data_IF_022811272153
#
_entry.id   IF_022811272153
#
_cell.length_a   1.000
_cell.length_b   1.000
_cell.length_c   1.000
_cell.angle_alpha   90.00
_cell.angle_beta   90.00
_cell.angle_gamma   90.00
#
_symmetry.space_group_name_H-M   'P 1'
#
loop_
_entity.id
_entity.type
_entity.pdbx_description
1 polymer ?
#
# COMPACT_ATOMS: atom_id res chain seq x y z
N UNK A 1 10.14 -7.16 -5.29
CA UNK A 1 9.98 -5.98 -5.60
C UNK A 1 9.07 -4.95 -5.49
N UNK A 2 9.26 -4.10 -4.06
CA UNK A 2 8.01 -3.45 -3.30
C UNK A 2 7.79 -2.28 -4.37
N UNK A 3 6.23 -2.04 -4.90
CA UNK A 3 6.05 -0.67 -5.85
C UNK A 3 4.67 -0.16 -4.57
N UNK A 4 5.23 1.10 -4.66
CA UNK A 4 4.08 1.90 -4.69
C UNK A 4 3.17 2.81 -4.97
N UNK A 5 1.68 2.71 -4.97
CA UNK A 5 0.78 2.78 -6.07
C UNK A 5 -0.02 4.34 -5.37
N UNK A 6 -0.71 5.04 -5.64
CA UNK A 6 -0.79 6.58 -5.50
C UNK A 6 -2.88 5.51 -5.56
N UNK A 7 -3.53 5.47 -4.39
CA UNK A 7 -4.53 5.25 -3.81
C UNK A 7 -5.85 5.57 -5.22
N UNK A 8 -5.74 7.06 -5.11
CA UNK A 8 -6.74 7.89 -5.84
C UNK A 8 -6.83 7.69 -7.21
N UNK A 9 -5.47 7.31 -7.90
CA UNK A 9 -5.42 6.48 -9.25
C UNK A 9 -6.01 4.95 -9.96
N UNK A 10 -5.87 4.23 -8.89
CA UNK A 10 -6.61 2.65 -9.19
C UNK A 10 -7.80 2.85 -8.65
N UNK A 11 -8.20 1.80 -10.26
CA UNK A 11 -9.47 0.90 -9.93
C UNK A 11 -9.31 -0.66 -9.66
N UNK A 12 -9.95 -0.89 -8.73
CA UNK A 12 -9.12 -2.52 -8.20
C UNK A 12 -10.67 -3.13 -8.31
N UNK A 13 -10.81 -4.17 -8.81
CA UNK A 13 -11.73 -5.28 -8.81
C UNK A 13 -11.58 -6.36 -8.09
N UNK A 14 -12.52 -6.64 -7.08
CA UNK A 14 -12.65 -7.81 -6.29
C UNK A 14 -13.20 -8.77 -6.69
N UNK A 15 -13.21 -10.22 -7.33
CA UNK A 15 -14.58 -11.53 -7.25
C UNK A 15 -14.49 -12.41 -5.97
N UNK A 16 -15.50 -12.30 -5.38
CA UNK A 16 -15.74 -13.05 -4.29
C UNK A 16 -16.36 -12.13 -3.23
N UNK A 17 -17.79 -12.56 -2.39
CA UNK A 17 -18.75 -11.81 -1.65
C UNK A 17 -17.72 -12.05 0.19
N UNK A 18 -17.22 -12.94 0.46
CA UNK A 18 -17.16 -13.64 1.37
C UNK A 18 -16.16 -12.15 2.45
N UNK A 19 -15.73 -12.92 3.79
CA UNK A 19 -14.79 -12.17 4.63
C UNK A 19 -13.69 -12.06 4.27
N UNK A 20 -13.02 -12.62 3.33
CA UNK A 20 -12.21 -12.18 2.66
C UNK A 20 -11.31 -11.52 1.81
N UNK A 21 -12.84 -11.12 1.13
CA UNK A 21 -12.58 -9.96 0.10
C UNK A 21 -12.96 -8.63 0.85
N UNK A 22 -14.37 -8.66 2.04
CA UNK A 22 -14.86 -7.61 2.90
C UNK A 22 -13.36 -6.94 3.42
N UNK A 23 -12.68 -7.68 4.10
CA UNK A 23 -11.39 -7.37 4.58
C UNK A 23 -10.57 -6.34 3.54
N UNK A 24 -9.95 -6.80 2.27
CA UNK A 24 -9.40 -6.47 1.44
C UNK A 24 -10.42 -5.15 0.61
N UNK A 25 -11.19 -5.24 0.67
CA UNK A 25 -12.51 -4.41 0.02
C UNK A 25 -12.16 -3.01 1.28
N UNK A 26 -12.54 -3.05 2.55
CA UNK A 26 -12.35 -2.03 3.48
C UNK A 26 -10.97 -1.64 3.96
N UNK A 27 -10.00 -2.19 3.58
CA UNK A 27 -8.56 -1.39 3.30
C UNK A 27 -8.33 -0.57 2.66
N UNK A 28 -8.67 -1.19 0.90
CA UNK A 28 -8.35 -0.47 -0.17
C UNK A 28 -9.56 0.61 -0.20
N UNK A 29 -10.74 1.06 0.33
CA UNK A 29 -11.32 1.73 0.03
C UNK A 29 -11.21 2.93 1.30
N UNK A 30 -10.23 2.42 2.38
CA UNK A 30 -10.28 3.55 3.52
C UNK A 30 -8.82 4.23 3.12
N UNK A 31 -8.26 3.74 2.04
CA UNK A 31 -7.25 4.16 1.73
C UNK A 31 -7.53 5.13 0.32
N UNK A 32 -8.53 5.44 -0.26
CA UNK A 32 -8.68 6.36 -0.74
C UNK A 32 -8.93 5.49 -2.22
N UNK A 33 -8.86 3.93 -2.30
CA UNK A 33 -8.78 3.33 -4.04
C UNK A 33 -10.47 3.23 -4.21
N UNK A 34 -10.99 3.47 -5.31
CA UNK A 34 -11.63 2.89 -6.49
C UNK A 34 -11.91 1.43 -6.36
N UNK A 35 -13.09 0.91 -5.38
CA UNK A 35 -13.20 -0.46 -5.07
C UNK A 35 -14.78 -0.78 -5.75
N UNK A 36 -14.69 -2.32 -6.89
CA UNK A 36 -15.68 -2.68 -7.28
C UNK A 36 -15.55 -4.57 -6.62
N UNK A 37 -16.99 -4.75 -6.29
CA UNK A 37 -16.86 -5.81 -5.62
C UNK A 37 -17.82 -7.06 -6.35
N UNK A 38 -17.38 -7.26 -7.38
CA UNK A 38 -18.41 -8.48 -7.37
C UNK A 38 -18.64 -10.05 -6.72
N UNK A 39 -20.08 -10.56 -6.74
CA UNK A 39 -19.85 -11.83 -6.10
C UNK A 39 -21.49 -12.17 -6.32
N UNK A 40 -21.76 -12.74 -6.74
CA UNK A 40 -23.31 -14.01 -6.40
C UNK A 40 -23.91 -13.39 -4.98
N UNK A 41 -23.16 -13.38 -3.95
CA UNK A 41 -23.65 -13.03 -2.57
C UNK A 41 -22.48 -12.62 -1.98
N UNK A 42 -23.00 -11.93 -0.78
CA UNK A 42 -22.42 -10.85 0.07
C UNK A 42 -22.72 -10.96 0.97
N UNK A 43 -21.70 -11.14 2.22
CA UNK A 43 -22.08 -11.00 3.54
C UNK A 43 -22.35 -9.52 3.74
N UNK A 44 -23.09 -9.83 5.16
CA UNK A 44 -23.88 -8.59 5.75
C UNK A 44 -22.91 -7.15 5.84
N UNK A 45 -21.29 -7.66 6.46
CA UNK A 45 -20.54 -6.98 6.73
C UNK A 45 -20.48 -5.43 5.74
N UNK A 46 -20.54 -6.30 4.33
CA UNK A 46 -20.27 -5.29 2.53
C UNK A 46 -21.19 -3.45 2.80
N UNK A 47 -22.23 -3.79 3.69
CA UNK A 47 -22.98 -2.56 3.63
C UNK A 47 -22.44 -1.42 4.59
N UNK A 48 -21.57 -2.10 5.52
CA UNK A 48 -20.78 -0.99 6.09
C UNK A 48 -19.41 -0.57 5.65
N UNK A 49 -19.27 -0.14 4.42
CA UNK A 49 -18.15 -0.06 3.82
C UNK A 49 -18.46 1.12 2.06
N UNK A 50 -18.07 1.97 2.25
CA UNK A 50 -18.22 2.13 0.52
C UNK A 50 -17.47 1.78 -0.49
N UNK A 51 -18.00 0.90 -1.05
CA UNK A 51 -17.27 0.36 -2.62
C UNK A 51 -19.12 -0.16 -2.87
N UNK A 52 -18.29 -0.39 -4.35
CA UNK A 52 -19.31 -0.54 -5.33
C UNK A 52 -19.44 -1.88 -5.49
N UNK A 53 -21.00 -2.47 -5.28
CA UNK A 53 -21.18 -3.88 -4.94
C UNK A 53 -21.99 -4.48 -6.23
N UNK A 54 -21.40 -5.50 -7.18
CA UNK A 54 -22.25 -6.01 -8.06
C UNK A 54 -22.55 -7.43 -7.47
N UNK A 55 -23.93 -7.94 -7.77
CA UNK A 55 -24.60 -8.78 -7.81
C UNK A 55 -24.57 -9.68 -8.92
N UNK A 56 -23.66 -10.10 -9.32
CA UNK A 56 -23.18 -11.18 -10.87
C UNK A 56 -22.44 -11.94 -10.57
N UNK A 57 -22.96 -13.29 -11.37
CA UNK A 57 -21.31 -14.56 -11.71
C UNK A 57 -20.27 -13.43 -12.47
N UNK A 58 -18.99 -13.98 -12.15
CA UNK A 58 -18.23 -13.53 -12.87
C UNK A 58 -18.25 -13.78 -14.74
N UNK A 59 -17.70 -12.19 -15.28
CA UNK A 59 -17.53 -11.80 -16.72
C UNK A 59 -16.49 -10.52 -16.70
N UNK A 60 -15.51 -11.69 -17.98
CA UNK A 60 -14.17 -11.08 -18.31
C UNK A 60 -14.50 -9.25 -18.53
N UNK A 61 -15.63 -9.11 -18.84
CA UNK A 61 -16.21 -7.31 -18.91
C UNK A 61 -15.84 -6.56 -17.79
N UNK A 62 -15.88 -7.44 -16.07
CA UNK A 62 -15.43 -6.65 -14.98
C UNK A 62 -14.22 -6.56 -14.74
N UNK A 63 -13.39 -7.24 -15.51
CA UNK A 63 -12.22 -6.34 -15.48
C UNK A 63 -11.36 -5.77 -15.92
N UNK A 64 -11.83 -5.28 -17.49
CA UNK A 64 -11.49 -4.39 -18.59
C UNK A 64 -11.11 -3.50 -18.13
N UNK A 65 -11.72 -2.55 -17.41
CA UNK A 65 -11.30 -1.51 -16.53
C UNK A 65 -10.57 -1.46 -15.53
N UNK A 66 -10.33 -2.54 -14.45
CA UNK A 66 -9.54 -2.21 -13.83
C UNK A 66 -7.77 -2.20 -14.06
N UNK A 67 -7.37 -1.94 -12.75
CA UNK A 67 -5.84 -2.04 -12.96
C UNK A 67 -5.63 -2.82 -12.02
N UNK A 68 -5.97 -3.29 -11.23
CA UNK A 68 -5.55 -4.89 -10.11
C UNK A 68 -6.72 -5.18 -9.85
N UNK A 69 -6.91 -6.78 -10.26
CA UNK A 69 -7.62 -7.60 -9.67
C UNK A 69 -7.77 -8.38 -8.93
N UNK A 70 -8.16 -8.62 -7.45
CA UNK A 70 -8.13 -9.83 -6.58
C UNK A 70 -9.27 -10.67 -6.56
N UNK A 71 -8.84 -11.83 -6.48
CA UNK A 71 -9.15 -12.60 -6.65
C UNK A 71 -9.39 -13.73 -5.05
N UNK A 72 -10.55 -13.88 -4.85
CA UNK A 72 -10.80 -13.72 -3.19
C UNK A 72 -12.31 -15.41 -2.94
N UNK A 73 -12.43 -15.90 -4.09
CA UNK A 73 -13.19 -17.18 -4.33
C UNK A 73 -12.56 -18.65 -3.85
N UNK A 74 -12.94 -19.38 -4.02
CA UNK A 74 -12.39 -21.44 -3.57
C UNK A 74 -12.63 -22.28 -4.86
N UNK A 75 -13.25 -21.46 -5.67
CA UNK A 75 -14.03 -22.50 -7.01
C UNK A 75 -12.36 -22.45 -8.09
N UNK A 76 -11.53 -23.54 -8.27
CA UNK A 76 -9.98 -23.68 -8.56
C UNK A 76 -10.56 -23.80 -10.07
N UNK A 77 -11.83 -23.96 -10.87
CA UNK A 77 -11.96 -23.78 -12.73
C UNK A 77 -12.31 -21.97 -12.56
N UNK A 78 -13.05 -21.82 -11.91
CA UNK A 78 -13.32 -20.35 -11.88
C UNK A 78 -11.98 -19.11 -11.67
N UNK A 79 -11.28 -19.40 -10.72
CA UNK A 79 -10.21 -18.62 -10.44
C UNK A 79 -9.10 -19.15 -11.56
N UNK A 80 -8.82 -20.41 -12.21
CA UNK A 80 -8.00 -20.57 -13.34
C UNK A 80 -8.51 -19.45 -14.76
N UNK A 81 -9.63 -19.67 -15.04
CA UNK A 81 -9.97 -18.70 -16.22
C UNK A 81 -10.40 -17.38 -15.66
N UNK A 82 -10.30 -16.82 -14.42
CA UNK A 82 -10.20 -15.36 -14.11
C UNK A 82 -8.52 -14.85 -14.65
N UNK A 83 -7.25 -15.96 -13.78
CA UNK A 83 -5.87 -15.76 -14.26
C UNK A 83 -5.83 -15.79 -15.60
N UNK A 84 -6.49 -16.48 -16.29
CA UNK A 84 -6.14 -16.48 -17.88
C UNK A 84 -7.00 -15.38 -19.20
N UNK A 85 -8.11 -14.60 -18.36
CA UNK A 85 -8.36 -13.30 -18.42
C UNK A 85 -7.57 -12.35 -18.27
N UNK A 86 -7.31 -12.45 -17.18
CA UNK A 86 -6.16 -11.29 -16.24
C UNK A 86 -4.87 -11.17 -17.37
N UNK A 87 -4.01 -12.37 -17.56
CA UNK A 87 -3.53 -12.47 -18.18
C UNK A 87 -3.14 -12.19 -19.68
N UNK A 88 -4.52 -12.45 -20.50
CA UNK A 88 -4.94 -11.60 -21.72
C UNK A 88 -4.74 -9.98 -21.78
N UNK A 89 -5.09 -9.55 -20.45
CA UNK A 89 -5.67 -8.08 -20.62
C UNK A 89 -4.32 -7.43 -19.72
N UNK A 90 -2.93 -8.42 -19.43
CA UNK A 90 -2.21 -7.55 -18.96
C UNK A 90 -2.37 -6.94 -17.61
N UNK A 91 -3.53 -7.68 -16.54
CA UNK A 91 -4.00 -7.11 -15.66
C UNK A 91 -3.28 -7.87 -14.46
N UNK A 92 -2.74 -6.42 -13.34
CA UNK A 92 -2.37 -7.37 -12.40
C UNK A 92 -2.91 -7.79 -11.43
N UNK A 93 -2.84 -9.22 -11.09
CA UNK A 93 -3.81 -10.08 -10.04
C UNK A 93 -3.20 -10.44 -8.84
N UNK A 94 -4.15 -10.88 -8.05
CA UNK A 94 -3.80 -11.38 -6.27
C UNK A 94 -4.38 -12.11 -6.29
N UNK A 95 -4.24 -13.63 -5.93
CA UNK A 95 -5.15 -14.33 -5.68
C UNK A 95 -4.81 -14.54 -3.73
N UNK A 96 -5.51 -14.78 -3.07
CA UNK A 96 -5.70 -14.22 -2.14
C UNK A 96 -6.06 -15.53 -1.25
N UNK A 97 -6.53 -16.81 -2.02
CA UNK A 97 -6.78 -18.34 -1.49
C UNK A 97 -5.68 -18.68 -1.75
N UNK A 98 -4.51 -18.76 -2.62
CA UNK A 98 -3.64 -19.89 -3.09
C UNK A 98 -2.39 -18.09 -3.80
N UNK A 99 -1.90 -17.33 -2.61
CA UNK A 99 -0.67 -16.35 -3.51
C UNK A 99 0.24 -16.84 -4.26
N UNK A 100 0.86 -18.27 -4.47
CA UNK A 100 1.73 -18.66 -5.66
C UNK A 100 1.23 -18.95 -6.89
N UNK A 101 -0.26 -18.69 -6.81
CA UNK A 101 -1.08 -18.41 -8.50
C UNK A 101 -1.22 -17.16 -8.56
N UNK A 102 -1.06 -15.95 -7.79
CA UNK A 102 -0.75 -14.59 -7.91
C UNK A 102 0.09 -14.12 -8.46
N UNK A 103 0.58 -12.61 -9.23
CA UNK A 103 1.34 -11.85 -9.17
C UNK A 103 2.11 -11.34 -8.56
N UNK A 104 1.44 -10.60 -6.94
CA UNK A 104 1.41 -10.38 -6.02
C UNK A 104 1.15 -10.74 -4.70
N UNK A 105 1.10 -9.82 -3.67
CA UNK A 105 0.64 -9.44 -2.59
C UNK A 105 0.18 -8.41 -2.22
N UNK A 106 -0.47 -8.42 -1.30
CA UNK A 106 -0.71 -7.36 -0.18
C UNK A 106 -0.40 -7.14 1.06
N UNK A 107 0.97 -6.03 1.26
CA UNK A 107 1.68 -6.58 2.31
C UNK A 107 1.08 -5.49 3.51
N UNK A 108 1.48 -6.26 4.61
CA UNK A 108 1.00 -5.74 5.80
C UNK A 108 1.23 -4.08 5.85
N UNK A 109 0.33 -2.91 6.18
CA UNK A 109 0.60 -2.10 6.21
C UNK A 109 0.64 -1.21 7.49
N UNK A 110 1.40 -0.08 7.94
CA UNK A 110 1.39 0.56 8.96
C UNK A 110 1.73 2.11 8.62
N UNK A 111 1.30 2.71 8.95
CA UNK A 111 1.60 4.39 8.75
C UNK A 111 1.80 5.29 9.92
N UNK A 112 2.33 6.81 9.66
CA UNK A 112 2.63 7.48 10.59
C UNK A 112 2.03 9.13 9.75
N UNK A 113 2.05 10.19 10.43
CA UNK A 113 1.38 11.18 9.25
C UNK A 113 2.39 11.34 7.70
N UNK A 114 3.48 10.94 8.15
CA UNK A 114 4.67 11.45 6.95
C UNK A 114 5.36 10.37 6.49
N UNK A 115 5.30 8.72 7.08
CA UNK A 115 5.65 7.50 6.60
C UNK A 115 4.73 6.62 6.54
N UNK A 116 4.76 5.67 5.95
CA UNK A 116 4.20 4.52 5.21
C UNK A 116 5.34 3.42 4.91
N UNK A 117 5.01 2.43 6.21
CA UNK A 117 5.49 1.25 6.37
C UNK A 117 5.03 0.01 5.87
N UNK A 118 5.59 -0.89 4.74
CA UNK A 118 4.78 -2.38 4.39
C UNK A 118 6.16 -3.48 4.60
N UNK A 119 5.24 -4.39 4.94
CA UNK A 119 5.48 -6.00 5.38
C UNK A 119 5.39 -7.00 4.92
N UNK A 120 6.55 -7.74 4.48
CA UNK A 120 6.12 -9.03 3.64
C UNK A 120 6.77 -9.82 4.09
N UNK A 121 6.40 -11.41 3.97
CA UNK A 121 6.96 -12.15 4.84
C UNK A 121 7.48 -12.96 3.53
N UNK A 122 8.63 -13.58 3.15
CA UNK A 122 9.09 -14.53 2.00
C UNK A 122 8.16 -16.09 1.91
N UNK A 123 8.08 -16.17 3.66
CA UNK A 123 7.70 -17.79 3.70
C UNK A 123 5.85 -17.35 4.16
N UNK A 124 5.37 -16.36 3.40
CA UNK A 124 4.14 -16.44 4.10
C UNK A 124 3.64 -16.38 5.05
N UNK A 125 3.85 -16.07 6.10
CA UNK A 125 3.33 -15.92 7.48
C UNK A 125 3.05 -14.02 7.71
N UNK A 126 1.87 -14.20 7.29
CA UNK A 126 1.09 -12.39 7.84
C UNK A 126 0.89 -12.39 9.42
N UNK A 127 0.48 -13.49 10.38
CA UNK A 127 0.68 -12.77 12.29
C UNK A 127 2.30 -12.79 12.13
N UNK A 128 3.01 -13.11 11.52
CA UNK A 128 4.19 -13.18 11.95
C UNK A 128 4.52 -10.69 11.26
N UNK A 129 3.90 -10.99 9.88
CA UNK A 129 4.12 -10.07 9.60
C UNK A 129 3.50 -8.80 10.19
N UNK A 130 2.29 -9.03 10.61
CA UNK A 130 1.43 -8.12 12.29
C UNK A 130 2.19 -7.87 12.92
N UNK A 131 2.81 -8.71 13.73
CA UNK A 131 3.44 -8.55 14.59
C UNK A 131 4.64 -7.28 14.51
N UNK A 132 5.51 -7.61 13.48
CA UNK A 132 6.58 -7.27 12.90
C UNK A 132 6.15 -5.74 12.66
N UNK A 133 5.31 -5.49 12.43
CA UNK A 133 4.84 -4.10 11.74
C UNK A 133 4.11 -3.28 13.33
N UNK A 134 3.55 -4.08 13.53
CA UNK A 134 3.29 -3.31 15.10
C UNK A 134 4.69 -2.79 15.61
N UNK A 135 5.14 -3.40 15.93
CA UNK A 135 6.91 -3.54 16.73
C UNK A 135 7.44 -2.27 16.08
N UNK A 136 7.47 -1.94 14.81
CA UNK A 136 7.94 -1.20 14.21
C UNK A 136 7.36 0.61 13.88
N UNK A 137 5.97 0.04 14.08
CA UNK A 137 4.94 1.31 14.12
C UNK A 137 5.80 2.26 15.31
N UNK A 138 6.42 2.50 16.09
CA UNK A 138 6.59 3.33 17.06
C UNK A 138 7.98 3.98 16.46
N UNK A 139 8.65 3.00 15.73
CA UNK A 139 9.81 3.47 15.60
C UNK A 139 9.52 4.67 14.03
N UNK A 140 8.58 4.04 13.21
CA UNK A 140 8.80 4.93 12.25
C UNK A 140 7.41 6.19 12.87
N UNK A 141 7.00 6.84 14.14
CA UNK A 141 5.98 7.14 15.01
C UNK A 141 7.45 8.34 15.44
N UNK A 142 8.31 8.08 15.79
CA UNK A 142 9.48 9.24 16.36
C UNK A 142 10.56 9.66 15.27
N UNK A 143 10.45 9.19 14.15
CA UNK A 143 10.99 10.02 12.63
C UNK A 143 10.11 10.69 11.95
N UNK A 144 8.97 10.63 12.20
CA UNK A 144 7.55 11.44 11.74
C UNK A 144 7.93 12.69 11.24
N UNK A 145 8.27 13.66 12.52
CA UNK A 145 8.34 15.37 12.47
C UNK A 145 9.88 15.28 11.67
N UNK A 146 10.68 14.31 11.80
CA UNK A 146 12.23 14.38 11.26
C UNK A 146 11.64 14.34 9.99
N UNK A 147 11.26 13.43 9.02
CA UNK A 147 10.88 13.18 8.06
C UNK A 147 10.01 14.64 7.43
N UNK A 148 9.53 14.88 7.67
CA UNK A 148 9.27 16.51 7.38
C UNK A 148 9.47 17.12 7.38
N UNK A 149 10.74 17.63 8.35
CA UNK A 149 11.29 18.76 8.24
C UNK A 149 12.26 18.21 7.46
N UNK A 150 13.00 16.99 6.92
CA UNK A 150 14.61 17.47 5.47
C UNK A 150 13.40 17.25 4.45
N UNK A 151 11.97 16.70 4.29
CA UNK A 151 11.47 16.56 3.13
C UNK A 151 10.91 18.52 2.44
N UNK A 152 10.50 18.94 3.24
CA UNK A 152 10.78 20.58 3.43
C UNK A 152 11.71 20.98 2.88
N UNK A 153 13.17 20.75 3.63
CA UNK A 153 14.25 21.29 2.85
C UNK A 153 14.81 20.88 1.57
N UNK A 154 14.40 19.35 1.75
CA UNK A 154 14.06 18.85 0.34
C UNK A 154 14.04 20.04 -1.30
N UNK A 155 12.32 19.85 -0.46
CA UNK A 155 11.90 20.46 -1.85
C UNK A 155 11.47 22.33 -1.73
N UNK A 156 12.65 22.89 -0.85
CA UNK A 156 11.97 24.41 -0.92
C UNK A 156 13.52 24.89 -1.26
N UNK A 157 14.38 24.17 -0.62
CA UNK A 157 15.51 24.61 -1.28
C UNK A 157 16.10 24.83 -2.52
N UNK A 158 16.44 26.04 -3.01
CA UNK A 158 17.32 26.31 -4.53
C UNK A 158 18.50 26.55 -4.07
N UNK A 159 19.61 25.66 -5.01
CA UNK A 159 21.09 25.60 -5.35
C UNK A 159 21.16 24.67 -6.28
N UNK A 160 22.63 24.55 -6.34
CA UNK A 160 23.58 23.84 -7.37
C UNK A 160 22.99 22.64 -7.02
N UNK A 161 22.81 21.70 -8.42
CA UNK A 161 22.44 20.00 -8.22
C UNK A 161 23.60 19.24 -7.13
N UNK A 162 24.73 19.52 -7.22
CA UNK A 162 25.74 18.85 -6.47
C UNK A 162 25.77 19.29 -4.89
N UNK A 163 25.57 20.86 -4.56
CA UNK A 163 25.43 21.43 -3.00
C UNK A 163 24.30 20.79 -2.59
N UNK A 164 22.89 20.74 -3.50
CA UNK A 164 21.74 19.99 -2.74
C UNK A 164 22.25 18.87 -2.24
N UNK A 165 22.95 17.77 -3.12
CA UNK A 165 22.98 16.55 -2.85
C UNK A 165 24.14 16.48 -1.32
N UNK A 166 25.00 17.57 -1.13
CA UNK A 166 25.53 17.57 0.14
C UNK A 166 24.88 17.75 1.02
N UNK A 167 23.78 18.64 1.18
CA UNK A 167 23.34 19.13 2.18
C UNK A 167 22.07 18.01 2.56
N UNK A 168 21.72 17.20 1.62
CA UNK A 168 20.49 16.30 1.67
C UNK A 168 21.12 15.22 2.64
N UNK A 169 22.23 14.75 2.28
CA UNK A 169 23.21 13.49 2.93
C UNK A 169 23.39 14.30 4.42
N UNK A 170 23.82 15.17 4.18
CA UNK A 170 24.09 16.06 5.85
C UNK A 170 23.00 16.20 6.68
N UNK A 171 21.83 16.30 6.11
CA UNK A 171 20.43 16.52 6.80
C UNK A 171 19.91 15.57 6.66
N UNK A 172 20.13 14.37 6.16
CA UNK A 172 19.23 12.34 6.24
C UNK A 172 20.44 11.90 7.09
N UNK A 173 20.96 11.44 8.03
CA UNK A 173 21.76 10.71 9.46
C UNK A 173 21.27 10.66 10.17
N UNK A 174 21.46 9.85 10.76
CA UNK A 174 21.39 9.25 12.63
C UNK A 174 21.67 11.08 13.31
N UNK A 175 23.11 11.43 13.03
CA UNK A 175 23.75 12.10 13.91
C UNK A 175 22.90 13.89 13.54
N UNK A 176 22.26 13.84 12.47
CA UNK A 176 21.56 14.85 12.16
C UNK A 176 20.35 14.65 13.21
N UNK A 177 19.49 13.23 13.23
CA UNK A 177 18.41 13.25 13.53
C UNK A 177 18.68 13.53 14.97
N UNK A 178 19.70 12.84 15.68
CA UNK A 178 19.85 13.62 17.09
C UNK A 178 20.21 14.77 17.57
N UNK A 179 20.50 15.84 16.32
CA UNK A 179 20.63 17.27 16.63
C UNK A 179 19.14 17.66 16.98
N UNK A 180 18.79 17.43 15.33
CA UNK A 180 17.46 17.50 15.67
C UNK A 180 16.07 17.24 16.94
N UNK A 181 16.18 16.57 17.27
CA UNK A 181 15.66 15.70 18.50
C UNK A 181 15.87 16.73 19.63
N UNK A 182 16.99 17.08 19.66
CA UNK A 182 17.76 18.21 20.87
C UNK A 182 16.98 19.42 20.50
N UNK A 183 16.04 19.63 19.36
CA UNK A 183 15.33 21.01 19.01
C UNK A 183 16.80 22.10 18.52
N UNK A 184 18.10 21.65 18.04
CA UNK A 184 19.21 22.44 16.91
C UNK A 184 18.96 22.30 15.64
N UNK A 185 18.44 21.34 15.00
CA UNK A 185 18.64 21.20 13.27
C UNK A 185 18.57 22.40 13.22
N UNK A 186 17.75 23.50 13.08
CA UNK A 186 17.68 24.92 12.27
C UNK A 186 18.59 25.37 12.60
N UNK A 187 19.09 25.86 13.80
CA UNK A 187 20.08 26.54 14.31
C UNK A 187 21.62 25.91 13.23
N UNK A 188 21.35 24.52 13.55
CA UNK A 188 22.84 24.07 12.65
C UNK A 188 22.86 24.23 11.15
N UNK A 189 21.89 24.12 10.64
CA UNK A 189 21.16 24.36 8.73
C UNK A 189 21.96 25.65 8.66
N UNK A 190 21.33 26.83 9.70
CA UNK A 190 21.89 28.00 9.45
C UNK A 190 23.05 28.52 9.46
N UNK A 191 23.90 27.90 10.02
CA UNK A 191 25.43 27.47 10.48
C UNK A 191 26.32 27.17 9.61
N UNK A 192 26.12 25.97 8.78
CA UNK A 192 26.65 25.08 7.29
C UNK A 192 26.04 25.40 6.04
N UNK A 193 25.11 26.61 6.17
CA UNK A 193 23.83 26.65 4.71
C UNK A 193 23.32 28.19 5.06
#
# INVERSE_FOLDING_TARGET
MPITFFANTLRVGIIGGGRGSYIKARTLSNSGVEVEVLSREFIEDFHNISVTLIKKEYDKKFIEDKHIVIIAISDEETIDNIISDCNSLSKIYINSSNFKKGMGVIPVKRESKNISLSINTKVGNPKGAVMLADKLQKEIESYDDFMKFTGVIRNTVVMEKAEKLKLLSFVNNEDFKYIFDKGKGKIVLELFY
#
